data_IF_537969309787
#
_entry.id   IF_537969309787
#
_cell.length_a   1.000
_cell.length_b   1.000
_cell.length_c   1.000
_cell.angle_alpha   90.00
_cell.angle_beta   90.00
_cell.angle_gamma   90.00
#
_symmetry.space_group_name_H-M   'P 1'
#
loop_
_entity.id
_entity.type
_entity.pdbx_description
1 polymer ?
#
# COMPACT_ATOMS: atom_id res chain seq x y z
N UNK A 1 3.99 9.73 1.13
CA UNK A 1 4.99 8.72 0.30
C UNK A 1 4.07 7.91 -0.35
N UNK A 2 2.88 7.17 0.11
CA UNK A 2 1.65 6.48 -0.33
C UNK A 2 0.82 6.90 -1.89
N UNK A 3 0.86 8.63 -1.67
CA UNK A 3 0.54 9.14 -2.66
C UNK A 3 1.39 9.81 -3.56
N UNK A 4 2.43 10.14 -3.00
CA UNK A 4 3.56 10.97 -3.83
C UNK A 4 3.93 10.01 -4.60
N UNK A 5 3.66 10.84 -6.77
CA UNK A 5 3.94 9.72 -7.61
C UNK A 5 4.98 10.80 -8.34
N UNK A 6 6.02 9.97 -9.07
CA UNK A 6 6.84 10.86 -9.60
C UNK A 6 6.30 10.85 -11.10
N UNK A 7 6.75 11.47 -11.95
CA UNK A 7 6.45 11.70 -13.01
C UNK A 7 6.79 9.85 -13.91
N UNK A 8 6.17 9.91 -14.83
CA UNK A 8 6.80 8.30 -15.65
C UNK A 8 7.78 8.21 -16.13
N UNK A 9 7.71 9.32 -17.43
CA UNK A 9 9.47 9.65 -17.44
C UNK A 9 10.62 9.65 -16.78
N UNK A 10 10.38 10.20 -15.56
CA UNK A 10 11.33 9.89 -14.18
C UNK A 10 11.11 8.80 -13.94
N UNK A 11 10.45 8.01 -13.75
CA UNK A 11 10.17 6.63 -13.42
C UNK A 11 11.06 5.68 -14.51
N UNK A 12 10.62 6.17 -15.30
CA UNK A 12 11.34 4.76 -16.74
C UNK A 12 13.24 5.31 -16.89
N UNK A 13 13.62 6.05 -16.10
CA UNK A 13 14.89 6.21 -15.59
C UNK A 13 15.41 5.21 -14.71
N UNK A 14 14.58 4.48 -13.56
CA UNK A 14 14.89 3.80 -12.31
C UNK A 14 14.78 2.61 -12.73
N UNK A 15 15.48 1.26 -12.90
CA UNK A 15 15.31 0.13 -13.58
C UNK A 15 14.68 -0.52 -11.80
N UNK A 16 13.70 -0.73 -12.52
CA UNK A 16 12.98 -1.95 -11.20
C UNK A 16 13.81 -3.35 -11.52
N UNK A 17 13.87 -3.74 -10.31
CA UNK A 17 13.97 -5.53 -10.26
C UNK A 17 13.28 -6.19 -11.33
N UNK A 18 14.25 -7.42 -11.95
CA UNK A 18 13.62 -8.14 -12.93
C UNK A 18 12.19 -9.20 -12.04
N UNK A 19 11.10 -8.95 -12.83
CA UNK A 19 9.58 -9.10 -12.49
C UNK A 19 8.94 -9.60 -13.89
N UNK A 20 7.91 -10.39 -13.41
CA UNK A 20 7.55 -11.93 -14.35
C UNK A 20 5.91 -10.71 -14.61
N UNK A 21 5.06 -10.79 -15.61
CA UNK A 21 3.20 -10.42 -15.44
C UNK A 21 2.71 -11.53 -15.43
N UNK A 22 1.64 -11.57 -14.69
CA UNK A 22 0.75 -12.50 -14.77
C UNK A 22 -0.90 -12.02 -14.80
N UNK A 23 -1.80 -12.57 -15.55
CA UNK A 23 -3.20 -12.65 -15.36
C UNK A 23 -3.73 -13.56 -14.42
N UNK A 24 -4.03 -13.24 -13.17
CA UNK A 24 -4.16 -14.31 -12.05
C UNK A 24 -6.12 -13.97 -11.64
N UNK A 25 -6.45 -14.94 -10.77
CA UNK A 25 -8.32 -15.03 -9.91
C UNK A 25 -7.42 -13.93 -8.89
N UNK A 26 -8.61 -13.29 -8.53
CA UNK A 26 -8.54 -13.24 -6.97
C UNK A 26 -8.70 -14.02 -6.79
N UNK A 27 -9.84 -15.13 -6.41
CA UNK A 27 -9.24 -16.43 -5.72
C UNK A 27 -8.12 -17.13 -5.75
N UNK A 28 -7.32 -17.10 -6.68
CA UNK A 28 -6.10 -17.71 -6.48
C UNK A 28 -4.99 -17.03 -5.79
N UNK A 29 -5.13 -15.46 -5.61
CA UNK A 29 -4.12 -14.54 -4.69
C UNK A 29 -4.42 -15.05 -3.59
N UNK A 30 -5.56 -15.07 -2.94
CA UNK A 30 -6.40 -14.97 -1.55
C UNK A 30 -6.04 -16.08 -0.87
N UNK A 31 -5.61 -17.27 -1.82
CA UNK A 31 -5.44 -18.50 -1.23
C UNK A 31 -3.89 -18.98 -1.19
N UNK A 32 -2.98 -17.84 -1.88
CA UNK A 32 -1.77 -17.68 -1.46
C UNK A 32 -0.95 -17.79 0.11
N UNK A 33 -0.14 -18.84 0.45
CA UNK A 33 0.04 -18.77 1.84
C UNK A 33 0.67 -17.86 2.72
N UNK A 34 1.07 -16.92 2.37
CA UNK A 34 1.49 -15.51 2.58
C UNK A 34 0.50 -14.68 2.94
N UNK A 35 -0.61 -14.32 1.88
CA UNK A 35 -1.64 -14.03 1.59
C UNK A 35 -2.53 -14.31 2.65
N UNK A 36 -3.12 -15.53 2.95
CA UNK A 36 -3.91 -16.23 3.90
C UNK A 36 -3.33 -15.71 5.12
N UNK A 37 -2.09 -15.89 6.10
CA UNK A 37 -0.97 -15.64 7.03
C UNK A 37 -1.41 -13.87 7.23
N UNK A 38 -0.95 -13.33 6.49
CA UNK A 38 -1.13 -11.65 6.41
C UNK A 38 -2.24 -10.85 6.15
N UNK A 39 -2.79 -11.11 5.23
CA UNK A 39 -3.86 -10.43 4.74
C UNK A 39 -4.88 -9.75 5.71
N UNK A 40 -5.47 -10.47 6.94
CA UNK A 40 -6.63 -9.86 7.51
C UNK A 40 -6.21 -8.76 8.96
N UNK A 41 -4.72 -9.11 8.77
CA UNK A 41 -4.01 -7.99 9.71
C UNK A 41 -3.57 -6.63 9.32
N UNK A 42 -4.23 -6.53 7.53
CA UNK A 42 -4.04 -5.16 7.30
C UNK A 42 -5.13 -3.97 7.90
N UNK A 43 -5.28 -3.64 7.77
CA UNK A 43 -7.06 -2.60 8.31
C UNK A 43 -7.98 -2.10 7.05
N UNK A 44 -9.26 -2.22 7.25
CA UNK A 44 -10.05 -2.43 6.32
C UNK A 44 -10.30 -0.48 5.78
N UNK A 45 -9.59 -0.20 4.33
CA UNK A 45 -10.55 0.63 3.96
C UNK A 45 -11.84 0.72 3.27
N UNK A 46 -12.63 0.88 3.95
CA UNK A 46 -14.34 1.01 3.67
C UNK A 46 -14.49 1.69 2.43
N UNK A 47 -14.08 2.71 1.93
CA UNK A 47 -13.94 3.56 0.86
C UNK A 47 -13.98 2.68 -0.06
N UNK A 48 -12.46 1.99 -0.15
CA UNK A 48 -11.93 1.24 -1.28
C UNK A 48 -12.68 0.22 -1.44
N UNK A 49 -12.93 -0.58 -0.87
CA UNK A 49 -13.97 -1.95 -0.94
C UNK A 49 -15.16 -1.24 -1.55
N UNK A 50 -15.96 -0.17 -1.09
CA UNK A 50 -16.92 0.23 -1.71
C UNK A 50 -16.91 0.61 -3.47
N UNK A 51 -15.82 0.95 -3.62
CA UNK A 51 -15.46 1.69 -5.50
C UNK A 51 -15.30 0.36 -5.70
N UNK A 52 -14.02 -0.30 -5.05
CA UNK A 52 -14.05 -2.11 -6.12
C UNK A 52 -15.14 -3.04 -6.03
N UNK A 53 -16.39 -2.73 -5.09
CA UNK A 53 -17.49 -3.62 -5.36
C UNK A 53 -18.45 -3.05 -6.46
N UNK A 54 -18.04 -1.66 -6.25
CA UNK A 54 -19.45 -1.20 -7.44
C UNK A 54 -18.35 -1.22 -9.18
N UNK A 55 -17.48 -1.05 -9.10
CA UNK A 55 -16.18 -0.54 -10.69
C UNK A 55 -15.79 -1.67 -10.96
N UNK A 56 -15.09 -2.80 -9.63
CA UNK A 56 -14.52 -3.82 -10.20
C UNK A 56 -12.94 -3.33 -9.68
N UNK A 57 -11.51 -4.05 -10.14
CA UNK A 57 -10.41 -3.54 -10.08
C UNK A 57 -9.64 -3.30 -11.49
N UNK A 58 -9.36 -1.97 -11.30
CA UNK A 58 -8.56 -1.35 -12.62
C UNK A 58 -7.04 -1.54 -12.14
N UNK A 59 -6.64 -1.29 -11.19
CA UNK A 59 -5.17 -1.09 -10.99
C UNK A 59 -4.44 -2.84 -11.07
N UNK A 60 -3.11 -2.57 -11.13
CA UNK A 60 -2.67 -3.72 -10.97
C UNK A 60 -2.04 -4.32 -9.37
N UNK A 61 -1.67 -5.14 -9.31
CA UNK A 61 -0.59 -5.57 -7.63
C UNK A 61 0.78 -5.85 -8.31
N UNK A 62 1.70 -5.31 -7.53
CA UNK A 62 2.66 -5.24 -7.53
C UNK A 62 3.23 -7.05 -6.10
N UNK A 63 3.80 -8.04 -6.39
CA UNK A 63 4.09 -8.66 -4.96
C UNK A 63 5.60 -9.48 -5.59
N UNK A 64 5.95 -9.89 -4.09
CA UNK A 64 7.08 -10.22 -4.16
C UNK A 64 7.13 -11.90 -4.54
N UNK A 65 7.86 -12.50 -4.66
CA UNK A 65 8.30 -13.66 -4.99
C UNK A 65 7.31 -14.70 -4.49
N UNK A 66 6.61 -14.58 -2.84
CA UNK A 66 5.89 -15.79 -2.81
C UNK A 66 4.32 -14.97 -2.48
N UNK A 67 4.20 -14.31 -3.64
CA UNK A 67 3.14 -13.63 -4.31
C UNK A 67 2.23 -12.38 -3.17
N UNK A 68 2.49 -12.41 -1.66
CA UNK A 68 2.22 -11.40 -0.80
C UNK A 68 2.49 -9.91 -1.29
N UNK A 69 1.39 -8.83 -1.45
CA UNK A 69 1.35 -7.33 -2.14
C UNK A 69 2.58 -6.51 -1.57
N UNK A 70 3.47 -6.32 -2.24
CA UNK A 70 4.39 -4.90 -2.05
C UNK A 70 3.29 -3.64 -2.16
N UNK A 71 2.94 -3.59 -3.44
CA UNK A 71 1.49 -2.08 -3.72
C UNK A 71 0.53 -2.97 -4.11
N UNK A 72 -1.00 -2.81 -3.42
CA UNK A 72 -2.32 -2.90 -3.44
C UNK A 72 -2.74 -3.84 -2.24
N UNK A 73 -1.74 -4.41 -1.25
CA UNK A 73 -2.42 -4.88 -0.14
C UNK A 73 -3.67 -4.58 0.72
N UNK A 74 -3.68 -3.07 0.54
CA UNK A 74 -4.91 -2.39 1.02
C UNK A 74 -6.36 -3.04 0.02
N UNK A 75 -6.59 -3.09 -1.40
CA UNK A 75 -7.13 -4.00 -2.26
C UNK A 75 -7.24 -5.14 -2.14
N UNK A 76 -6.73 -6.14 -2.10
CA UNK A 76 -6.37 -7.39 -1.89
C UNK A 76 -6.82 -7.74 0.18
N UNK A 77 -7.06 -6.52 0.55
CA UNK A 77 -7.83 -6.57 2.27
C UNK A 77 -9.44 -6.78 2.01
N UNK A 78 -9.23 -5.62 1.20
CA UNK A 78 -10.88 -4.99 0.15
C UNK A 78 -11.42 -6.45 -0.40
N UNK A 79 -10.92 -6.62 -1.00
CA UNK A 79 -10.61 -7.75 -1.89
C UNK A 79 -11.62 -9.24 -0.87
N UNK A 80 -10.56 -9.60 0.32
CA UNK A 80 -11.02 -10.30 1.30
C UNK A 80 -11.89 -10.44 1.89
N UNK A 81 -12.90 -9.07 2.27
CA UNK A 81 -14.18 -8.35 2.56
C UNK A 81 -15.23 -8.96 1.89
N UNK A 82 -15.28 -8.34 0.32
CA UNK A 82 -16.21 -8.46 -0.70
C UNK A 82 -16.49 -10.15 -0.97
N UNK A 83 -15.63 -10.64 -1.21
CA UNK A 83 -15.78 -12.33 -1.29
C UNK A 83 -16.36 -13.07 -0.78
N UNK A 84 -16.55 -13.13 1.11
CA UNK A 84 -17.48 -13.38 2.18
C UNK A 84 -18.76 -12.83 1.60
N UNK A 85 -19.17 -11.64 1.01
CA UNK A 85 -20.64 -11.99 0.27
C UNK A 85 -20.68 -11.85 -0.47
N UNK A 86 -20.08 -11.64 -1.71
CA UNK A 86 -19.74 -11.53 -2.84
C UNK A 86 -19.03 -12.51 -3.66
N UNK A 87 -19.21 -13.94 -3.37
CA UNK A 87 -18.43 -15.29 -3.97
C UNK A 87 -17.63 -15.35 -5.57
N UNK A 88 -18.45 -14.22 -6.14
CA UNK A 88 -18.36 -13.88 -7.69
C UNK A 88 -16.62 -13.60 -7.77
N UNK A 89 -16.64 -12.58 -7.14
CA UNK A 89 -15.57 -11.62 -6.99
C UNK A 89 -14.38 -12.87 -7.05
N UNK A 90 -14.27 -14.04 -6.81
CA UNK A 90 -12.91 -14.90 -6.38
C UNK A 90 -12.49 -15.11 -8.10
N UNK A 91 -13.51 -14.65 -9.02
CA UNK A 91 -13.07 -15.30 -10.40
C UNK A 91 -12.80 -14.33 -11.00
N UNK A 92 -12.60 -13.00 -10.65
CA UNK A 92 -12.17 -11.93 -11.41
C UNK A 92 -10.75 -11.71 -11.62
N UNK A 93 -10.51 -11.55 -12.86
CA UNK A 93 -8.76 -11.87 -13.13
C UNK A 93 -8.57 -10.43 -13.03
N UNK A 94 -7.36 -10.28 -12.58
CA UNK A 94 -6.56 -9.26 -12.17
C UNK A 94 -4.99 -9.30 -13.08
N UNK A 95 -4.62 -8.28 -12.80
CA UNK A 95 -3.11 -8.17 -13.25
C UNK A 95 -1.73 -8.26 -12.50
N UNK A 96 -1.27 -9.04 -12.35
CA UNK A 96 -0.13 -9.06 -10.90
C UNK A 96 1.26 -8.93 -11.38
N UNK A 97 2.22 -7.93 -11.19
CA UNK A 97 3.50 -8.11 -11.73
C UNK A 97 4.16 -8.55 -10.25
N UNK A 98 5.20 -9.19 -10.46
CA UNK A 98 5.91 -10.25 -9.54
C UNK A 98 7.24 -10.21 -9.49
N UNK A 99 8.24 -9.67 -8.85
CA UNK A 99 9.37 -10.18 -8.40
C UNK A 99 9.88 -11.31 -8.77
N UNK A 100 11.06 -11.48 -9.32
CA UNK A 100 11.46 -13.23 -9.73
C UNK A 100 12.18 -13.64 -8.15
N UNK A 101 12.96 -12.72 -7.68
CA UNK A 101 13.78 -12.82 -6.79
C UNK A 101 13.84 -11.91 -5.43
N UNK A 102 13.96 -12.46 -4.56
CA UNK A 102 14.10 -11.14 -2.89
C UNK A 102 15.54 -10.34 -3.10
N UNK A 103 15.21 -9.36 -4.06
CA UNK A 103 16.64 -8.22 -4.41
C UNK A 103 16.77 -7.73 -3.18
N UNK A 104 16.03 -7.40 -1.98
CA UNK A 104 16.50 -6.90 -0.75
C UNK A 104 16.96 -7.51 0.02
N UNK A 105 17.42 -8.40 -0.42
CA UNK A 105 18.10 -9.83 0.70
C UNK A 105 19.87 -9.16 0.83
N UNK A 106 20.12 -8.65 -0.02
CA UNK A 106 21.47 -8.12 -0.29
C UNK A 106 21.69 -7.45 1.20
N UNK A 107 20.54 -6.17 1.52
CA UNK A 107 20.89 -5.57 3.10
C UNK A 107 20.80 -6.02 3.51
N UNK A 108 20.96 -7.48 4.37
CA UNK A 108 21.05 -8.63 5.45
C UNK A 108 22.64 -8.90 5.25
N UNK A 109 23.32 -8.17 4.64
CA UNK A 109 24.99 -8.54 4.61
C UNK A 109 25.39 -7.20 5.57
N UNK A 110 24.28 -6.34 5.98
CA UNK A 110 24.86 -5.25 6.33
C UNK A 110 24.46 -5.58 7.94
N UNK A 111 25.69 -5.14 8.90
CA UNK A 111 25.90 -5.70 10.32
C UNK A 111 24.71 -5.12 11.96
N UNK A 112 24.46 -3.66 11.03
CA UNK A 112 23.30 -2.73 12.05
C UNK A 112 21.95 -3.18 11.63
N UNK A 113 21.50 -4.14 12.39
CA UNK A 113 20.46 -4.34 12.83
C UNK A 113 18.95 -3.34 12.09
N UNK A 114 19.19 -2.08 13.01
CA UNK A 114 18.44 -0.48 12.91
C UNK A 114 18.37 -0.16 11.28
N UNK A 115 19.64 -0.01 11.23
CA UNK A 115 19.83 0.63 9.91
C UNK A 115 19.23 -0.55 9.10
N UNK A 116 19.68 -1.98 8.56
CA UNK A 116 18.98 -2.79 7.74
C UNK A 116 17.96 -2.65 7.47
N UNK A 117 17.37 -2.48 8.48
CA UNK A 117 15.27 -2.75 8.45
C UNK A 117 15.41 -1.62 8.24
N UNK A 118 15.42 -0.56 8.21
CA UNK A 118 15.18 0.48 7.55
C UNK A 118 15.73 0.78 6.21
N UNK A 119 16.82 0.19 5.85
CA UNK A 119 17.16 0.33 4.27
C UNK A 119 16.15 -0.50 3.44
N UNK A 120 15.69 -2.00 4.09
CA UNK A 120 14.83 -2.75 3.43
C UNK A 120 13.42 -2.14 3.43
N UNK A 121 13.14 -1.24 4.27
CA UNK A 121 11.83 -0.80 4.06
C UNK A 121 11.94 0.61 3.22
N UNK A 122 12.94 1.57 3.09
CA UNK A 122 13.21 2.17 1.89
C UNK A 122 13.39 1.42 0.91
N UNK A 123 14.01 0.51 0.38
CA UNK A 123 14.21 -0.22 -1.06
C UNK A 123 12.42 -0.13 -1.55
N UNK A 124 11.83 -0.89 -0.57
CA UNK A 124 10.10 -1.54 -0.69
C UNK A 124 9.23 -0.07 -1.36
N UNK A 125 9.56 0.69 -0.37
CA UNK A 125 9.12 2.31 -0.63
C UNK A 125 9.51 2.67 -2.34
N UNK A 126 10.76 2.89 -2.67
CA UNK A 126 11.31 3.30 -3.38
C UNK A 126 10.87 2.01 -5.29
N UNK A 127 10.73 0.85 -4.76
CA UNK A 127 10.34 0.07 -5.64
C UNK A 127 8.88 0.05 -6.02
N UNK A 128 8.08 0.34 -4.89
CA UNK A 128 6.57 0.52 -4.78
C UNK A 128 6.19 2.21 -5.65
N UNK A 129 6.66 3.13 -5.17
CA UNK A 129 7.06 4.48 -5.97
C UNK A 129 7.33 4.22 -7.57
N UNK A 130 8.12 3.49 -7.88
CA UNK A 130 8.79 3.53 -9.06
C UNK A 130 7.81 3.25 -10.21
N UNK A 131 7.10 1.55 -9.98
CA UNK A 131 6.65 0.75 -10.44
C UNK A 131 4.96 1.44 -10.71
N UNK A 132 4.46 1.91 -9.05
CA UNK A 132 3.00 2.40 -9.36
C UNK A 132 3.03 3.86 -10.72
N UNK A 133 4.43 4.63 -10.60
CA UNK A 133 4.66 5.57 -11.53
C UNK A 133 4.85 5.24 -12.66
N UNK A 134 4.51 3.65 -13.15
CA UNK A 134 4.60 3.17 -14.09
C UNK A 134 3.93 2.52 -14.65
N UNK A 135 2.72 1.65 -13.98
CA UNK A 135 2.14 0.54 -14.11
C UNK A 135 0.07 1.08 -13.91
N UNK A 136 0.50 2.23 -13.20
CA UNK A 136 -1.17 3.09 -12.29
C UNK A 136 -1.84 3.83 -13.62
N UNK A 137 -2.33 3.37 -14.30
CA UNK A 137 -3.12 4.43 -15.93
C UNK A 137 -4.11 5.38 -15.42
N UNK A 138 -4.86 5.09 -14.21
CA UNK A 138 -6.14 6.06 -13.84
C UNK A 138 -5.80 6.65 -13.10
N UNK A 139 -6.10 7.99 -12.54
CA UNK A 139 -5.42 8.88 -11.56
C UNK A 139 -7.10 8.95 -10.64
N UNK A 140 -7.87 8.76 -11.49
CA UNK A 140 -9.87 8.93 -10.72
C UNK A 140 -10.35 7.21 -11.11
N UNK A 141 -11.24 7.16 -9.67
CA UNK A 141 -11.99 6.14 -9.88
C UNK A 141 -13.47 6.72 -11.18
N UNK A 142 -14.19 5.59 -11.39
CA UNK A 142 -15.24 6.55 -12.51
C UNK A 142 -16.08 7.18 -11.94
N UNK A 143 -16.45 7.61 -10.54
CA UNK A 143 -17.22 8.38 -9.54
C UNK A 143 -16.05 9.90 -9.48
N UNK A 144 -14.68 9.83 -10.27
CA UNK A 144 -14.40 11.04 -10.08
C UNK A 144 -13.33 10.83 -9.14
N UNK A 145 -13.23 10.19 -7.92
CA UNK A 145 -12.70 10.19 -6.80
C UNK A 145 -11.22 9.45 -6.93
N UNK A 146 -9.95 10.52 -6.99
CA UNK A 146 -8.81 10.42 -6.91
C UNK A 146 -8.04 8.77 -6.52
N UNK A 147 -7.58 8.26 -7.08
CA UNK A 147 -6.79 7.01 -6.49
C UNK A 147 -5.95 7.68 -5.40
N UNK A 148 -5.28 8.32 -5.06
CA UNK A 148 -4.28 8.90 -4.16
C UNK A 148 -5.06 9.13 -2.92
N UNK A 149 -6.28 9.46 -3.30
CA UNK A 149 -7.56 9.57 -1.42
C UNK A 149 -8.14 8.16 -1.14
N UNK A 150 -7.40 6.55 -1.50
CA UNK A 150 -7.76 5.63 -1.41
C UNK A 150 -6.77 5.65 -0.29
N UNK A 151 -5.02 5.56 -0.96
CA UNK A 151 -3.88 5.57 -0.09
C UNK A 151 -3.43 6.55 0.86
N UNK A 152 -4.31 7.87 0.88
CA UNK A 152 -3.93 8.60 2.10
C UNK A 152 -5.29 7.99 3.08
N UNK A 153 -5.72 7.62 3.26
CA UNK A 153 -7.24 7.12 3.72
C UNK A 153 -6.60 5.92 4.29
N UNK A 154 -5.62 4.96 3.57
CA UNK A 154 -5.14 3.82 4.14
C UNK A 154 -3.51 3.96 4.90
N UNK A 155 -3.16 4.81 4.78
CA UNK A 155 -1.80 5.60 5.42
C UNK A 155 -2.49 5.78 7.12
N UNK A 156 -3.78 6.44 7.10
CA UNK A 156 -4.20 6.88 8.32
C UNK A 156 -5.02 5.90 9.32
N UNK A 157 -4.97 4.35 8.67
CA UNK A 157 -5.43 3.77 9.10
C UNK A 157 -4.74 2.82 10.47
N UNK A 158 -5.34 2.74 11.74
CA UNK A 158 -4.38 2.24 12.78
C UNK A 158 -3.92 0.38 12.01
N UNK A 159 -2.57 0.49 11.95
CA UNK A 159 -1.88 -0.57 11.49
C UNK A 159 -1.77 -1.15 12.68
N UNK A 160 -2.22 -2.90 12.73
CA UNK A 160 -1.64 -3.29 13.79
C UNK A 160 -0.39 -3.97 14.23
N UNK A 161 0.57 -2.75 13.92
CA UNK A 161 2.04 -3.40 13.65
C UNK A 161 2.41 -3.32 15.00
N UNK A 162 2.95 -4.18 15.78
CA UNK A 162 3.64 -4.25 16.85
C UNK A 162 4.91 -3.69 16.73
N UNK A 163 5.84 -2.94 15.05
CA UNK A 163 6.87 -2.59 15.18
C UNK A 163 6.86 -1.37 16.15
N UNK A 164 8.20 -0.77 16.45
CA UNK A 164 9.23 0.20 17.43
C UNK A 164 8.85 1.12 16.76
N UNK A 165 8.91 1.21 15.13
CA UNK A 165 8.81 2.23 14.06
C UNK A 165 7.48 3.32 13.97
N UNK A 166 6.07 2.07 13.95
CA UNK A 166 4.75 2.23 14.47
C UNK A 166 4.37 3.08 15.35
N UNK A 167 5.39 2.69 15.88
CA UNK A 167 3.99 3.25 17.65
C UNK A 167 5.39 4.90 17.51
N UNK A 168 6.15 4.86 17.08
CA UNK A 168 7.30 6.09 16.65
C UNK A 168 6.69 6.97 15.84
N UNK A 169 6.18 6.51 15.25
CA UNK A 169 5.08 7.42 14.17
C UNK A 169 4.03 7.76 14.56
N UNK A 170 3.31 7.07 14.97
CA UNK A 170 2.01 7.14 15.86
C UNK A 170 2.29 8.51 17.36
N UNK A 171 3.40 7.97 18.08
CA UNK A 171 4.02 9.35 18.39
C UNK A 171 3.84 10.42 17.84
N UNK A 172 4.54 10.69 16.79
CA UNK A 172 5.10 11.80 16.49
C UNK A 172 3.66 12.47 15.91
N UNK A 173 2.94 11.95 14.81
CA UNK A 173 1.21 12.08 15.20
C UNK A 173 0.67 12.83 15.74
N UNK A 174 0.71 12.65 16.98
CA UNK A 174 0.01 12.65 18.47
C UNK A 174 0.89 13.89 19.10
N UNK A 175 2.25 14.10 18.80
CA UNK A 175 2.72 15.09 18.86
C UNK A 175 2.59 16.29 18.32
N UNK A 176 2.48 16.27 16.88
CA UNK A 176 1.64 17.14 16.09
C UNK A 176 0.33 17.86 15.93
N UNK A 177 -0.80 16.96 16.43
CA UNK A 177 -2.21 17.14 16.87
C UNK A 177 -2.12 18.20 18.26
N UNK A 178 -0.77 17.72 19.12
CA UNK A 178 -0.89 18.70 20.37
C UNK A 178 -0.44 20.07 20.30
N UNK A 179 0.29 20.12 19.31
CA UNK A 179 1.15 21.22 18.95
C UNK A 179 0.00 22.00 18.22
N UNK A 180 -0.32 21.62 17.53
CA UNK A 180 -1.33 22.20 16.37
C UNK A 180 -2.42 22.59 17.30
N UNK A 181 -3.17 21.74 18.10
CA UNK A 181 -4.10 22.45 19.67
C UNK A 181 -3.68 23.78 20.27
N UNK A 182 -2.32 23.09 20.82
CA UNK A 182 -1.92 24.60 21.59
C UNK A 182 -1.62 25.55 20.71
N UNK A 183 -1.47 25.99 19.55
CA UNK A 183 -1.31 26.60 18.39
C UNK A 183 -2.61 27.30 18.57
N UNK A 184 -3.79 27.15 18.09
CA UNK A 184 -5.31 27.26 17.55
C UNK A 184 -6.03 27.84 19.15
N UNK A 185 -5.18 27.43 20.61
CA UNK A 185 -5.53 27.85 21.78
C UNK A 185 -5.07 29.05 22.39
N UNK A 186 -4.29 29.16 21.25
CA UNK A 186 -3.29 30.33 21.96
C UNK A 186 -2.91 31.29 20.96
N UNK A 187 -4.35 31.57 20.20
CA UNK A 187 -4.89 32.12 18.83
C UNK A 187 -5.29 33.54 19.19
N UNK A 188 -4.72 34.90 19.19
CA UNK A 188 -5.56 35.79 20.15
C UNK A 188 -6.83 36.42 19.28
N UNK A 189 -6.94 35.63 18.19
CA UNK A 189 -8.38 36.08 17.64
C UNK A 189 -9.99 35.47 18.05
N UNK A 190 -9.32 33.98 18.77
CA UNK A 190 -10.30 32.94 19.09
C UNK A 190 -10.43 33.49 20.89
N UNK A 191 -10.22 34.28 21.64
CA UNK A 191 -10.37 34.63 22.77
C UNK A 191 -11.12 36.07 22.24
N UNK A 192 -12.93 35.78 22.09
CA UNK A 192 -13.66 36.75 22.01
C UNK A 192 -14.47 36.28 23.01
#
# INVERSE_FOLDING_TARGET
MADDRVSRKTAELVPLPPHTWYIRTVGWLLEQPKVLENIRGVPLNTKLRDSLEKHGIKAPFLCMPNWYPIAGSQRMRALADIVIKRPTFLDIEVRVCRFDKEYWLIYYLWGDHDFRDKAVAIWFQMAELVWKSMYYEDDTDPDGISMQEYERIGDQLDWKHTSKLGRERQRTQNLKGIIDESLEENDPENTS
#
